data_IF_131711473365
#
_entry.id   IF_131711473365
#
_cell.length_a   1.000
_cell.length_b   1.000
_cell.length_c   1.000
_cell.angle_alpha   90.00
_cell.angle_beta   90.00
_cell.angle_gamma   90.00
#
_symmetry.space_group_name_H-M   'P 1'
#
loop_
_entity.id
_entity.type
_entity.pdbx_description
1 polymer ?
#
# COMPACT_ATOMS: atom_id res chain seq x y z
N UNK A 1 -49.31 -45.81 -9.79
CA UNK A 1 -48.73 -45.86 -8.30
C UNK A 1 -47.73 -44.33 -8.65
N UNK A 2 -48.20 -43.01 -8.17
CA UNK A 2 -46.87 -41.83 -8.29
C UNK A 2 -45.53 -42.13 -7.65
N UNK A 3 -44.43 -41.69 -8.60
CA UNK A 3 -43.31 -41.50 -7.94
C UNK A 3 -42.88 -40.37 -7.83
N UNK A 4 -42.76 -39.26 -6.91
CA UNK A 4 -42.33 -38.11 -6.29
C UNK A 4 -40.93 -38.44 -6.31
N UNK A 5 -40.47 -37.71 -7.60
CA UNK A 5 -38.98 -37.17 -7.18
C UNK A 5 -38.43 -35.65 -6.25
N UNK A 6 -38.11 -36.47 -5.57
CA UNK A 6 -37.53 -35.55 -4.18
C UNK A 6 -36.81 -34.32 -4.87
N UNK A 7 -36.27 -33.18 -5.59
CA UNK A 7 -35.48 -32.26 -5.69
C UNK A 7 -35.01 -32.11 -4.85
N UNK A 8 -33.79 -31.91 -4.49
CA UNK A 8 -33.37 -31.31 -3.05
C UNK A 8 -32.16 -30.74 -3.89
N UNK A 9 -32.42 -28.64 -3.66
CA UNK A 9 -31.94 -27.49 -3.61
C UNK A 9 -31.12 -27.70 -2.73
N UNK A 10 -29.93 -28.00 -2.85
CA UNK A 10 -28.85 -27.48 -2.00
C UNK A 10 -28.77 -26.31 -2.28
N UNK A 11 -29.02 -25.03 -0.87
CA UNK A 11 -28.59 -23.52 -1.30
C UNK A 11 -28.03 -23.94 -0.19
N UNK A 12 -26.56 -23.25 -0.70
CA UNK A 12 -25.23 -22.79 -0.26
C UNK A 12 -25.06 -21.73 0.48
N UNK A 13 -26.16 -21.39 1.32
CA UNK A 13 -25.79 -19.78 2.22
C UNK A 13 -24.32 -19.69 2.13
N UNK A 14 -23.68 -19.04 1.42
CA UNK A 14 -22.66 -18.44 1.66
C UNK A 14 -22.44 -17.42 2.81
N UNK A 15 -22.88 -18.14 4.14
CA UNK A 15 -22.78 -17.01 5.17
C UNK A 15 -21.75 -16.22 4.93
N UNK A 16 -22.25 -14.74 5.47
CA UNK A 16 -20.55 -13.83 5.65
C UNK A 16 -19.97 -14.19 6.72
N UNK A 17 -18.69 -15.04 6.81
CA UNK A 17 -18.03 -15.83 7.65
C UNK A 17 -17.22 -14.68 9.19
N UNK A 18 -18.10 -13.47 8.71
CA UNK A 18 -17.70 -12.95 10.23
C UNK A 18 -18.92 -11.44 10.08
N UNK A 19 -19.92 -10.80 11.03
CA UNK A 19 -20.28 -9.94 11.22
C UNK A 19 -19.62 -8.90 11.56
N UNK A 20 -20.27 -7.77 11.32
CA UNK A 20 -19.29 -6.07 11.34
C UNK A 20 -18.96 -5.83 12.70
N UNK A 21 -19.04 -6.79 13.79
CA UNK A 21 -18.75 -6.78 15.28
C UNK A 21 -17.57 -7.04 15.88
N UNK A 22 -17.34 -6.31 17.10
CA UNK A 22 -15.92 -6.61 17.58
C UNK A 22 -15.76 -8.26 17.80
N UNK A 23 -16.92 -8.71 18.38
CA UNK A 23 -16.78 -10.01 19.22
C UNK A 23 -16.47 -11.37 17.53
N UNK A 24 -16.94 -10.86 16.69
CA UNK A 24 -16.99 -11.45 14.80
C UNK A 24 -15.48 -11.54 14.39
N UNK A 25 -15.48 -10.36 14.73
CA UNK A 25 -13.95 -9.80 13.80
C UNK A 25 -12.31 -10.47 14.82
N UNK A 26 -12.61 -10.29 16.23
CA UNK A 26 -11.94 -10.49 17.04
C UNK A 26 -11.29 -12.47 17.12
N UNK A 27 -12.57 -12.99 16.42
CA UNK A 27 -12.35 -14.31 16.80
C UNK A 27 -11.89 -14.78 15.71
N UNK A 28 -11.30 -13.68 14.63
CA UNK A 28 -10.18 -13.92 13.25
C UNK A 28 -8.96 -14.85 13.37
N UNK A 29 -8.97 -16.16 13.55
CA UNK A 29 -7.03 -16.21 13.70
C UNK A 29 -6.21 -15.94 13.00
N UNK A 30 -4.95 -15.82 13.54
CA UNK A 30 -4.12 -15.23 12.53
C UNK A 30 -3.49 -16.55 11.32
N UNK A 31 -3.46 -15.98 9.87
CA UNK A 31 -2.94 -17.00 9.18
C UNK A 31 -1.55 -17.69 9.59
N UNK A 32 -1.67 -19.01 9.66
CA UNK A 32 -0.18 -19.30 10.00
C UNK A 32 0.92 -19.00 9.33
N UNK A 33 0.56 -18.74 7.81
CA UNK A 33 1.66 -18.71 6.75
C UNK A 33 2.31 -17.13 7.38
N UNK A 34 0.93 -16.45 7.38
CA UNK A 34 1.34 -15.08 8.26
C UNK A 34 3.06 -15.34 10.00
N UNK A 35 2.17 -15.88 10.25
CA UNK A 35 3.25 -15.81 11.80
C UNK A 35 3.99 -16.97 11.61
N UNK A 36 4.17 -17.62 10.82
CA UNK A 36 5.50 -18.52 9.97
C UNK A 36 6.71 -17.46 8.97
N UNK A 37 5.59 -16.93 8.68
CA UNK A 37 6.85 -15.66 7.91
C UNK A 37 8.27 -15.26 8.27
N UNK A 38 7.65 -14.27 9.27
CA UNK A 38 8.85 -13.76 10.61
C UNK A 38 9.12 -12.35 9.92
N UNK A 39 9.68 -12.42 8.80
CA UNK A 39 10.00 -10.94 7.98
C UNK A 39 9.56 -10.90 6.77
N UNK A 40 9.45 -9.50 6.23
CA UNK A 40 9.23 -9.02 5.12
C UNK A 40 9.52 -7.67 5.12
N UNK A 41 9.49 -6.76 3.74
CA UNK A 41 10.27 -6.19 3.29
C UNK A 41 8.69 -4.93 2.99
N UNK A 42 8.78 -3.74 2.93
CA UNK A 42 7.87 -2.80 2.85
C UNK A 42 8.63 -1.59 2.09
N UNK A 43 8.08 -1.05 0.82
CA UNK A 43 8.72 -0.37 0.25
C UNK A 43 7.66 1.22 0.48
N UNK A 44 8.52 2.41 0.84
CA UNK A 44 7.65 4.17 0.40
C UNK A 44 8.27 4.32 -0.75
N UNK A 45 7.01 3.60 -1.55
CA UNK A 45 7.48 4.79 -2.89
C UNK A 45 6.39 5.09 -3.82
N UNK A 46 6.61 6.49 -4.18
CA UNK A 46 5.47 7.15 -4.80
C UNK A 46 5.87 8.11 -5.29
N UNK A 47 4.91 9.55 -5.45
CA UNK A 47 4.90 10.76 -6.19
C UNK A 47 5.46 11.37 -5.00
N UNK A 48 5.94 11.39 -3.53
CA UNK A 48 6.61 11.82 -3.14
C UNK A 48 8.32 11.46 -3.27
N UNK A 49 8.56 10.41 -3.59
CA UNK A 49 9.58 9.82 -4.40
C UNK A 49 10.59 10.67 -5.55
N UNK A 50 10.07 11.20 -6.18
CA UNK A 50 10.17 11.96 -7.31
C UNK A 50 11.06 13.79 -7.11
N UNK A 51 11.15 14.20 -5.70
CA UNK A 51 11.70 15.33 -5.23
C UNK A 51 13.00 14.35 -4.52
N UNK A 52 13.11 13.38 -4.33
CA UNK A 52 14.33 12.46 -3.65
C UNK A 52 14.68 13.36 -2.63
N UNK A 53 14.21 14.67 -1.40
CA UNK A 53 14.21 15.05 -1.16
C UNK A 53 13.21 14.67 0.55
N UNK A 54 14.22 15.28 1.55
CA UNK A 54 13.46 15.05 2.82
C UNK A 54 12.76 13.87 2.97
N UNK A 55 11.79 13.43 3.37
CA UNK A 55 11.17 12.01 3.43
C UNK A 55 9.62 11.94 2.56
N UNK A 56 9.03 10.93 3.16
CA UNK A 56 7.45 10.52 2.75
C UNK A 56 6.70 11.75 2.55
N UNK A 57 7.12 12.46 3.90
CA UNK A 57 6.36 13.73 4.87
C UNK A 57 6.70 15.25 3.64
N UNK A 58 7.58 15.13 2.75
CA UNK A 58 8.22 16.10 2.15
C UNK A 58 6.81 16.95 1.77
N UNK A 59 5.51 16.75 1.36
CA UNK A 59 4.17 17.54 0.94
C UNK A 59 4.05 18.28 2.26
N UNK A 60 3.81 17.47 3.77
CA UNK A 60 3.66 18.10 4.99
C UNK A 60 4.59 19.33 5.42
N UNK A 61 5.57 18.82 5.46
CA UNK A 61 6.95 20.11 5.45
C UNK A 61 7.08 21.27 4.70
N UNK A 62 6.94 20.84 3.59
CA UNK A 62 7.01 22.05 2.53
C UNK A 62 5.44 23.04 2.27
N UNK A 63 4.14 22.53 2.79
CA UNK A 63 3.01 23.25 2.31
C UNK A 63 1.74 23.09 3.42
N UNK A 64 1.58 21.99 4.20
CA UNK A 64 1.01 21.35 4.93
C UNK A 64 0.97 22.63 6.32
N UNK A 65 1.62 21.80 7.10
CA UNK A 65 2.43 22.61 8.08
C UNK A 65 2.42 23.91 8.58
N UNK A 66 3.01 24.29 9.29
CA UNK A 66 2.98 25.70 9.73
C UNK A 66 4.12 26.29 10.90
N UNK A 67 4.74 26.87 10.88
CA UNK A 67 5.23 27.37 9.39
C UNK A 67 5.54 26.31 8.55
N UNK A 68 6.06 26.50 7.24
CA UNK A 68 6.31 25.20 6.43
C UNK A 68 7.96 25.25 7.15
N UNK A 69 8.83 24.03 6.71
CA UNK A 69 10.28 23.81 6.84
C UNK A 69 11.02 25.00 6.27
N UNK A 70 12.13 25.53 6.37
CA UNK A 70 12.79 26.24 5.49
C UNK A 70 13.93 25.46 4.47
N UNK A 71 13.90 24.01 4.88
CA UNK A 71 14.63 23.59 3.72
C UNK A 71 13.97 22.83 2.69
N UNK A 72 12.71 22.85 2.54
CA UNK A 72 12.19 22.41 1.88
C UNK A 72 11.34 23.41 1.17
N UNK A 73 10.99 24.44 1.45
CA UNK A 73 10.80 25.35 0.77
C UNK A 73 11.87 25.83 -0.05
N UNK A 74 13.54 26.15 0.48
CA UNK A 74 14.27 26.78 -0.10
C UNK A 74 14.72 25.68 -1.46
N UNK A 75 14.54 23.97 -1.12
CA UNK A 75 14.53 23.51 -2.08
C UNK A 75 14.03 22.95 -3.13
N UNK A 76 12.08 23.17 -3.15
CA UNK A 76 11.63 23.76 -4.20
C UNK A 76 12.43 25.15 -4.84
N UNK A 77 12.05 25.87 -4.45
CA UNK A 77 12.75 27.64 -5.01
C UNK A 77 13.88 27.38 -5.59
N UNK A 78 14.78 26.50 -5.72
CA UNK A 78 16.05 26.55 -6.05
C UNK A 78 16.14 25.24 -7.39
N UNK A 79 15.27 24.72 -6.96
CA UNK A 79 15.44 23.56 -7.76
C UNK A 79 14.27 23.11 -8.98
N UNK A 80 13.05 23.95 -8.61
CA UNK A 80 11.64 23.87 -9.82
C UNK A 80 11.25 25.35 -9.83
N UNK A 81 10.27 25.26 -11.60
CA UNK A 81 9.88 27.19 -11.77
C UNK A 81 9.46 27.42 -10.78
N UNK A 82 9.47 28.85 -10.43
CA UNK A 82 8.62 29.41 -9.56
C UNK A 82 7.14 29.27 -10.21
N UNK A 83 6.37 29.24 -8.97
CA UNK A 83 4.81 28.46 -8.86
C UNK A 83 4.76 26.69 -8.74
N UNK A 84 5.49 26.56 -9.09
CA UNK A 84 5.48 25.13 -8.74
C UNK A 84 4.84 24.13 -7.85
N UNK A 85 4.05 23.22 -7.97
CA UNK A 85 2.93 22.97 -6.93
C UNK A 85 3.40 21.17 -6.63
N UNK A 86 2.79 20.55 -5.41
CA UNK A 86 3.09 19.52 -5.04
C UNK A 86 2.38 18.62 -6.57
N UNK A 87 1.48 19.09 -6.85
CA UNK A 87 0.44 18.32 -7.78
C UNK A 87 1.28 18.25 -8.90
N UNK A 88 2.19 19.22 -9.25
CA UNK A 88 2.77 18.95 -10.38
C UNK A 88 3.45 17.79 -10.49
N UNK A 89 4.09 17.04 -9.41
CA UNK A 89 5.04 16.13 -9.49
C UNK A 89 4.59 14.81 -9.98
N UNK A 90 3.16 14.19 -10.07
CA UNK A 90 2.65 12.87 -10.66
C UNK A 90 3.49 13.04 -12.12
N UNK A 91 3.22 13.91 -12.84
CA UNK A 91 3.69 14.08 -13.82
C UNK A 91 4.56 13.79 -14.77
N UNK A 92 6.31 13.37 -13.42
CA UNK A 92 7.55 13.26 -13.49
C UNK A 92 7.87 11.94 -12.57
N UNK A 93 6.43 11.37 -12.38
CA UNK A 93 6.69 10.01 -11.69
C UNK A 93 6.60 8.72 -12.93
N UNK A 94 8.17 8.78 -13.37
CA UNK A 94 8.15 7.71 -14.48
C UNK A 94 8.54 6.58 -14.24
N UNK A 95 8.97 6.17 -13.09
CA UNK A 95 9.22 4.66 -13.23
C UNK A 95 10.03 4.19 -13.98
N UNK A 96 10.78 4.22 -14.93
CA UNK A 96 11.26 4.68 -16.14
C UNK A 96 12.47 3.56 -15.80
N UNK A 97 13.07 2.96 -15.26
CA UNK A 97 13.78 1.50 -14.58
C UNK A 97 13.57 0.81 -13.30
N UNK A 98 12.12 0.83 -13.14
CA UNK A 98 10.99 -0.01 -12.40
C UNK A 98 11.22 -1.41 -12.98
N UNK A 99 11.86 -2.44 -12.50
CA UNK A 99 11.61 -3.85 -13.25
C UNK A 99 11.41 -4.55 -11.70
N UNK A 100 9.93 -4.85 -11.73
CA UNK A 100 9.25 -5.82 -10.38
C UNK A 100 10.14 -6.87 -9.82
N UNK A 101 10.68 -8.00 -11.29
CA UNK A 101 11.07 -8.89 -11.31
C UNK A 101 12.54 -8.45 -10.28
N UNK A 102 13.22 -7.90 -10.97
CA UNK A 102 14.23 -7.22 -9.99
C UNK A 102 14.73 -6.85 -8.80
N UNK A 103 13.43 -6.38 -8.52
CA UNK A 103 12.86 -6.31 -6.48
C UNK A 103 12.42 -7.67 -6.15
N UNK A 104 11.48 -8.21 -6.73
CA UNK A 104 11.13 -9.99 -6.34
C UNK A 104 12.45 -9.85 -5.76
N UNK A 105 13.04 -10.96 -6.77
CA UNK A 105 14.43 -11.16 -7.00
C UNK A 105 15.04 -10.97 -5.64
N UNK A 106 15.41 -9.64 -5.17
CA UNK A 106 16.46 -9.14 -4.59
C UNK A 106 15.84 -9.20 -2.76
N UNK A 107 14.02 -9.02 -3.02
CA UNK A 107 13.50 -8.98 -1.60
C UNK A 107 13.40 -10.75 -1.06
N UNK A 108 13.15 -11.71 -2.08
CA UNK A 108 13.45 -13.04 -2.04
C UNK A 108 14.99 -13.45 -1.54
N UNK A 109 16.22 -13.09 -1.78
CA UNK A 109 17.38 -12.96 -2.03
C UNK A 109 17.67 -12.85 -0.24
N UNK A 110 17.01 -11.43 0.08
CA UNK A 110 16.87 -11.17 1.53
C UNK A 110 16.39 -11.96 2.63
N UNK A 111 15.70 -13.19 1.81
CA UNK A 111 15.14 -14.03 3.06
C UNK A 111 13.68 -13.34 3.47
N UNK A 112 13.08 -12.41 2.86
CA UNK A 112 11.48 -11.92 3.18
C UNK A 112 10.32 -12.95 2.69
N UNK A 113 9.67 -13.28 3.38
CA UNK A 113 8.90 -13.88 3.06
C UNK A 113 7.18 -13.78 2.38
N UNK A 114 7.04 -11.88 2.34
CA UNK A 114 6.52 -11.19 2.02
C UNK A 114 6.89 -9.61 1.70
N UNK A 115 6.13 -8.86 0.43
CA UNK A 115 6.80 -7.68 0.01
C UNK A 115 5.72 -6.88 -0.15
#
# INVERSE_FOLDING_TARGET
>A
MLSFLFLIASVFDVAARYTPDWSSLDARPLPSWYDEAKVGVFVHWGVFSVPGFDSEWFWWHWQGQKPPDPKCVSYIRDNYPPGFRYTDFPSQFHAQFFNPEDWADIFKASGAKMS
#
